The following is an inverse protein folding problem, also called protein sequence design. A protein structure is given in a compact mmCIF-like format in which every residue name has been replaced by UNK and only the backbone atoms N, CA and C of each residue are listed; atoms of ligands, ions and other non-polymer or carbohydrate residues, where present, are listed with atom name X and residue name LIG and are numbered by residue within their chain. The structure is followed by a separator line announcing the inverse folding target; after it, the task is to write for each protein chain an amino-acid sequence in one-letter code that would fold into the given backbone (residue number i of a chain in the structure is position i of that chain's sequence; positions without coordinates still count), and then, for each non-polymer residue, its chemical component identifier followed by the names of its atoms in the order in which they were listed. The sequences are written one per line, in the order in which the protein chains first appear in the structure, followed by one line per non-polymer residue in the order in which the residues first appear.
data_IF_778768519209
#
_entry.id   IF_778768519209
#
_cell.length_a   1.000
_cell.length_b   1.000
_cell.length_c   1.000
_cell.angle_alpha   90.00
_cell.angle_beta   90.00
_cell.angle_gamma   90.00
#
_symmetry.space_group_name_H-M   'P 1'
#
loop_
_entity.id
_entity.type
_entity.pdbx_description
1 polymer ?
#
# COMPACT_ATOMS: atom_id res chain seq x y z
N UNK A 1 -28.89 -11.90 38.68
CA UNK A 1 -27.75 -10.53 38.86
C UNK A 1 -27.28 -10.34 37.18
N UNK A 2 -27.91 -8.97 36.93
CA UNK A 2 -27.43 -8.57 35.81
C UNK A 2 -25.70 -7.75 36.30
N UNK A 3 -24.96 -8.17 35.51
CA UNK A 3 -23.62 -7.49 35.87
C UNK A 3 -23.63 -6.06 35.17
N UNK A 4 -23.37 -5.38 35.96
CA UNK A 4 -23.51 -3.92 35.78
C UNK A 4 -22.12 -3.63 35.10
N UNK A 5 -21.64 -3.55 34.16
CA UNK A 5 -20.86 -3.90 32.90
C UNK A 5 -21.12 -1.91 32.71
N UNK A 6 -19.93 -1.51 32.94
CA UNK A 6 -20.11 0.08 32.66
C UNK A 6 -20.54 1.10 33.75
N UNK A 7 -19.80 1.53 35.19
CA UNK A 7 -20.19 2.46 35.55
C UNK A 7 -18.92 3.43 35.38
N UNK A 8 -17.82 3.15 35.40
CA UNK A 8 -16.30 3.69 34.90
C UNK A 8 -16.31 4.06 33.00
N UNK A 9 -15.87 5.65 33.22
CA UNK A 9 -16.27 6.54 31.84
C UNK A 9 -14.45 5.78 31.49
N UNK A 10 -13.57 5.53 31.85
CA UNK A 10 -11.94 4.70 31.56
C UNK A 10 -12.81 3.28 30.71
N UNK A 11 -13.99 2.84 31.35
CA UNK A 11 -13.80 1.12 30.87
C UNK A 11 -14.75 1.47 29.60
N UNK A 12 -15.05 2.35 29.20
CA UNK A 12 -15.97 2.77 28.41
C UNK A 12 -15.20 3.13 26.98
N UNK A 13 -14.00 4.04 27.27
CA UNK A 13 -12.96 4.53 26.23
C UNK A 13 -12.10 3.38 25.93
N UNK A 14 -12.01 2.48 26.99
CA UNK A 14 -11.16 1.30 26.51
C UNK A 14 -11.98 0.57 25.81
N UNK A 15 -12.85 -0.18 26.06
CA UNK A 15 -13.42 -1.18 24.97
C UNK A 15 -13.73 -0.37 23.69
N UNK A 16 -14.19 0.91 23.34
CA UNK A 16 -14.33 1.90 22.41
C UNK A 16 -13.26 1.49 21.21
N UNK A 17 -11.63 1.89 22.21
CA UNK A 17 -10.07 2.54 21.54
C UNK A 17 -10.18 0.81 21.03
N UNK A 18 -10.20 -0.38 21.81
CA UNK A 18 -10.30 -1.75 21.53
C UNK A 18 -11.47 -2.11 20.03
N UNK A 19 -12.28 -1.62 19.84
CA UNK A 19 -13.48 -1.93 19.16
C UNK A 19 -12.46 -0.71 17.91
N UNK A 20 -12.71 0.62 17.99
CA UNK A 20 -11.40 1.19 16.54
C UNK A 20 -10.44 0.26 16.73
N UNK A 21 -9.68 0.33 17.21
CA UNK A 21 -8.21 -0.86 17.04
C UNK A 21 -9.09 -2.10 16.08
N UNK A 22 -9.65 -3.05 16.68
CA UNK A 22 -10.11 -3.97 15.98
C UNK A 22 -11.00 -3.49 14.17
N UNK A 23 -11.38 -2.35 13.82
CA UNK A 23 -11.66 -2.29 12.89
C UNK A 23 -10.67 -1.66 12.56
N UNK A 24 -9.81 -0.62 12.51
CA UNK A 24 -8.43 -0.28 11.62
C UNK A 24 -8.11 -1.86 11.48
N UNK A 25 -7.53 -2.73 12.06
CA UNK A 25 -6.74 -3.82 11.83
C UNK A 25 -7.63 -4.54 10.46
N UNK A 26 -8.68 -4.66 10.63
CA UNK A 26 -10.03 -5.51 9.30
C UNK A 26 -9.71 -4.59 8.11
N UNK A 27 -9.70 -3.21 8.13
CA UNK A 27 -9.59 -2.52 7.27
C UNK A 27 -8.21 -2.18 6.28
N UNK A 28 -7.39 -2.30 7.30
CA UNK A 28 -5.94 -2.63 6.93
C UNK A 28 -5.82 -3.93 6.03
N UNK A 29 -6.27 -5.28 6.41
CA UNK A 29 -6.43 -6.51 6.11
C UNK A 29 -7.03 -6.69 4.69
N UNK A 30 -8.04 -5.93 4.90
CA UNK A 30 -9.04 -5.37 3.80
C UNK A 30 -9.08 -5.04 2.38
N UNK A 31 -7.92 -3.75 2.48
CA UNK A 31 -7.13 -2.78 1.92
C UNK A 31 -6.24 -3.19 0.63
N UNK A 32 -6.68 -2.92 -0.75
CA UNK A 32 -5.62 -3.37 -1.72
C UNK A 32 -3.99 -3.31 -1.55
N UNK A 33 -3.20 -4.56 -2.06
CA UNK A 33 -1.91 -3.94 -1.23
C UNK A 33 -1.20 -3.19 -1.73
N UNK A 34 -0.61 -2.29 -1.02
CA UNK A 34 -0.25 -0.97 -0.70
C UNK A 34 1.21 -1.04 -1.40
N UNK A 35 0.97 -0.88 -2.87
CA UNK A 35 2.71 -0.48 -3.83
C UNK A 35 2.63 -1.25 -5.09
N UNK A 36 1.00 -1.97 -5.46
CA UNK A 36 1.17 -2.29 -6.67
C UNK A 36 -0.04 -1.24 -7.15
N UNK A 37 0.21 -0.29 -8.13
CA UNK A 37 -1.27 0.50 -9.07
C UNK A 37 -1.42 -0.96 -10.35
N UNK A 38 -2.26 -1.45 -10.06
CA UNK A 38 -2.51 -2.45 -11.23
C UNK A 38 -2.67 -1.79 -12.49
N UNK A 39 -1.92 -2.59 -13.21
CA UNK A 39 -2.14 -1.71 -14.71
C UNK A 39 -0.81 -0.87 -15.12
N UNK A 40 -0.61 0.07 -13.95
CA UNK A 40 1.15 1.10 -14.00
C UNK A 40 2.22 0.18 -14.93
N UNK A 41 2.33 -0.98 -14.29
CA UNK A 41 3.35 -1.80 -14.52
C UNK A 41 3.49 -2.21 -16.09
N UNK A 42 2.23 -2.35 -16.57
CA UNK A 42 1.91 -3.03 -18.11
C UNK A 42 1.95 -2.26 -18.84
N UNK A 43 1.21 -0.67 -18.41
CA UNK A 43 1.13 0.96 -18.85
C UNK A 43 2.55 1.16 -19.31
N UNK A 44 3.17 1.42 -18.37
CA UNK A 44 4.61 2.01 -18.56
C UNK A 44 5.54 0.75 -19.11
N UNK A 45 5.42 -0.64 -19.14
CA UNK A 45 6.07 -1.14 -20.55
C UNK A 45 5.48 -1.36 -21.71
N UNK A 46 4.09 -1.33 -21.58
CA UNK A 46 3.62 -0.50 -23.04
C UNK A 46 3.74 0.95 -23.73
N UNK A 47 4.45 1.88 -23.03
CA UNK A 47 4.47 3.35 -23.37
C UNK A 47 6.18 2.74 -23.83
N UNK A 48 6.92 2.09 -22.66
CA UNK A 48 8.42 1.97 -23.23
C UNK A 48 8.80 1.03 -24.02
N UNK A 49 7.85 0.22 -24.89
CA UNK A 49 8.11 -0.13 -25.52
C UNK A 49 7.75 0.72 -27.51
N UNK A 50 6.32 1.70 -27.05
CA UNK A 50 6.70 2.72 -27.97
C UNK A 50 7.12 3.64 -28.36
N UNK A 51 7.63 4.19 -26.95
CA UNK A 51 8.83 5.08 -26.87
C UNK A 51 10.33 4.73 -27.22
N UNK A 52 10.80 3.54 -26.78
CA UNK A 52 12.04 3.47 -26.75
C UNK A 52 12.32 1.61 -27.40
N UNK A 53 11.25 1.34 -28.46
CA UNK A 53 11.28 0.05 -28.59
C UNK A 53 11.26 -1.24 -28.22
N UNK A 54 11.61 -1.15 -26.73
CA UNK A 54 11.86 -2.30 -25.57
C UNK A 54 11.95 -2.17 -24.32
N UNK A 55 11.46 -2.31 -23.41
CA UNK A 55 11.39 -1.94 -22.34
C UNK A 55 12.80 -1.56 -21.41
N UNK A 56 13.79 -2.72 -21.84
CA UNK A 56 15.32 -2.96 -21.45
C UNK A 56 15.93 -1.66 -21.77
N UNK A 57 15.37 -1.30 -22.96
CA UNK A 57 16.17 0.19 -23.43
C UNK A 57 15.47 1.20 -23.04
N UNK A 58 14.80 1.36 -22.52
CA UNK A 58 13.61 2.09 -21.45
C UNK A 58 14.85 2.35 -20.11
N UNK A 59 14.74 1.73 -19.40
CA UNK A 59 15.42 1.19 -18.41
C UNK A 59 16.88 1.34 -18.53
N UNK A 60 17.51 1.53 -19.44
CA UNK A 60 19.18 1.97 -19.53
C UNK A 60 19.35 3.44 -20.25
N UNK A 61 18.24 4.22 -20.54
CA UNK A 61 17.70 5.78 -20.81
C UNK A 61 17.33 6.26 -19.07
N UNK A 62 16.69 5.26 -18.49
CA UNK A 62 16.12 5.50 -17.28
C UNK A 62 17.58 5.64 -16.02
N UNK A 63 17.98 4.32 -16.18
CA UNK A 63 18.98 4.13 -15.25
C UNK A 63 20.01 5.10 -15.19
N UNK A 64 20.63 6.00 -16.36
CA UNK A 64 21.71 6.94 -16.08
C UNK A 64 22.76 6.62 -16.38
N UNK A 65 23.30 4.78 -16.15
CA UNK A 65 24.22 4.70 -15.99
C UNK A 65 25.12 4.83 -17.16
N UNK A 66 26.54 5.92 -16.90
CA UNK A 66 27.45 6.94 -17.63
C UNK A 66 28.51 5.40 -18.15
N UNK A 67 28.35 5.21 -19.49
CA UNK A 67 29.20 3.79 -19.86
C UNK A 67 30.86 4.63 -19.87
N UNK A 68 31.03 5.64 -19.21
CA UNK A 68 32.17 6.05 -19.41
C UNK A 68 33.18 5.39 -18.13
N UNK A 69 32.82 4.94 -16.49
CA UNK A 69 32.77 4.18 -15.50
C UNK A 69 33.15 2.34 -16.14
N UNK A 70 33.17 1.54 -16.81
CA UNK A 70 33.58 0.67 -17.17
C UNK A 70 34.64 0.31 -17.78
#
# INVERSE_FOLDING_TARGET
MRRLRGKSPVALTLTGATALCDLVARRRRNAPPQGKIPGIATAYRSYSVVRFGSPEKAQCAASGENPRWR
#
